data_IF_323767294121
#
_entry.id   IF_323767294121
#
_cell.length_a   1.000
_cell.length_b   1.000
_cell.length_c   1.000
_cell.angle_alpha   90.00
_cell.angle_beta   90.00
_cell.angle_gamma   90.00
#
_symmetry.space_group_name_H-M   'P 1'
#
loop_
_entity.id
_entity.type
_entity.pdbx_description
1 polymer ?
#
# COMPACT_ATOMS: atom_id res chain seq x y z
N UNK A 1 6.61 5.73 5.09
CA UNK A 1 6.91 6.99 4.13
C UNK A 1 6.50 7.79 5.68
N UNK A 2 7.04 8.20 6.61
CA UNK A 2 6.98 9.27 7.57
C UNK A 2 8.61 9.93 8.25
N UNK A 3 9.61 9.85 7.05
CA UNK A 3 10.72 10.20 7.80
C UNK A 3 11.68 10.67 6.75
N UNK A 4 10.94 11.80 5.36
CA UNK A 4 11.53 13.03 5.20
C UNK A 4 11.80 14.03 5.78
N UNK A 5 11.14 14.17 6.89
CA UNK A 5 11.22 15.78 7.52
C UNK A 5 12.62 16.19 8.45
N UNK A 6 13.33 15.45 8.72
CA UNK A 6 14.65 15.29 9.62
C UNK A 6 15.70 16.08 8.90
N UNK A 7 15.97 15.88 7.72
CA UNK A 7 16.92 16.60 6.96
C UNK A 7 16.75 18.17 6.86
N UNK A 8 15.62 19.00 6.98
CA UNK A 8 15.55 20.18 6.83
C UNK A 8 15.79 20.86 8.36
N UNK A 9 15.63 19.67 9.75
CA UNK A 9 15.50 20.65 10.52
C UNK A 9 17.68 20.56 10.99
N UNK A 10 17.81 19.66 10.60
CA UNK A 10 19.77 19.95 10.83
C UNK A 10 20.18 20.77 10.07
N UNK A 11 19.98 21.87 9.43
CA UNK A 11 20.31 23.32 9.01
C UNK A 11 19.98 24.05 10.04
N UNK A 12 19.22 23.99 10.35
CA UNK A 12 18.67 25.48 11.69
C UNK A 12 19.50 25.57 12.48
N UNK A 13 20.15 24.42 13.01
CA UNK A 13 21.15 24.10 14.23
C UNK A 13 22.41 25.53 14.33
N UNK A 14 23.28 25.23 13.31
CA UNK A 14 24.11 26.24 13.25
C UNK A 14 23.22 27.66 12.56
N UNK A 15 22.63 27.36 12.28
CA UNK A 15 22.04 29.45 12.23
C UNK A 15 21.76 29.71 13.13
N UNK A 16 21.29 28.85 14.07
CA UNK A 16 20.64 29.53 15.79
C UNK A 16 21.86 29.49 16.94
N UNK A 17 22.78 28.51 16.65
CA UNK A 17 24.43 28.94 17.18
C UNK A 17 24.85 30.33 16.70
N UNK A 18 24.71 30.65 15.35
CA UNK A 18 25.50 31.97 15.31
C UNK A 18 24.23 33.60 15.33
N UNK A 19 23.08 32.83 15.83
CA UNK A 19 22.16 33.83 16.06
C UNK A 19 22.33 34.38 17.24
N UNK A 20 22.65 33.32 18.49
CA UNK A 20 23.10 33.74 19.67
C UNK A 20 23.64 34.60 20.19
N UNK A 21 25.07 35.24 19.27
CA UNK A 21 25.56 36.11 19.65
C UNK A 21 25.41 37.54 19.82
N UNK A 22 24.40 37.75 18.88
CA UNK A 22 23.47 39.03 19.05
C UNK A 22 22.31 39.30 20.06
N UNK A 23 22.19 38.08 20.64
CA UNK A 23 21.19 38.56 21.32
C UNK A 23 21.66 38.68 23.14
N UNK A 24 20.73 39.36 23.60
CA UNK A 24 20.84 39.74 25.34
C UNK A 24 21.22 38.48 26.39
N UNK A 25 22.48 38.86 27.12
CA UNK A 25 22.95 37.40 27.91
C UNK A 25 21.66 36.67 28.55
N UNK A 26 20.38 36.95 28.70
CA UNK A 26 19.43 35.87 29.52
C UNK A 26 18.77 35.53 27.54
N UNK A 27 18.67 36.08 27.33
CA UNK A 27 18.09 35.43 25.93
C UNK A 27 18.43 34.31 24.72
N UNK A 28 20.50 34.71 25.06
CA UNK A 28 21.25 33.10 25.09
C UNK A 28 21.26 32.10 25.58
N UNK A 29 21.03 32.18 27.37
CA UNK A 29 20.45 31.31 28.07
C UNK A 29 19.46 30.79 27.54
N UNK A 30 18.69 30.64 27.22
CA UNK A 30 17.37 30.70 26.99
C UNK A 30 17.29 29.66 25.43
N UNK A 31 17.66 30.35 25.11
CA UNK A 31 18.08 29.85 23.24
C UNK A 31 18.91 28.20 23.63
N UNK A 32 19.69 28.40 24.59
CA UNK A 32 20.97 26.98 24.71
C UNK A 32 20.11 25.95 25.42
N UNK A 33 18.89 26.42 25.78
CA UNK A 33 18.17 25.57 26.52
C UNK A 33 17.59 25.35 26.14
N UNK A 34 16.45 25.93 25.11
CA UNK A 34 15.70 25.44 23.85
C UNK A 34 16.71 24.32 22.71
N UNK A 35 17.97 24.94 22.69
CA UNK A 35 18.36 23.57 21.16
C UNK A 35 19.07 22.49 22.31
N UNK A 36 19.25 22.66 23.52
CA UNK A 36 19.40 21.21 24.41
C UNK A 36 18.32 20.41 24.33
N UNK A 37 17.17 21.15 24.54
CA UNK A 37 15.94 20.41 24.48
C UNK A 37 15.18 19.46 23.38
N UNK A 38 16.16 20.22 22.21
CA UNK A 38 15.49 19.72 20.90
C UNK A 38 16.60 18.26 20.83
N UNK A 39 17.72 18.60 21.21
CA UNK A 39 18.43 17.42 20.52
C UNK A 39 18.61 16.08 21.83
N UNK A 40 18.57 16.52 22.84
CA UNK A 40 18.13 15.50 23.86
C UNK A 40 16.86 14.79 23.74
N UNK A 41 15.86 15.40 23.81
CA UNK A 41 14.18 15.68 24.20
C UNK A 41 14.34 16.30 25.14
N UNK A 42 13.11 17.42 25.29
CA UNK A 42 12.21 17.63 26.15
C UNK A 42 12.06 16.99 27.74
N UNK A 43 11.58 15.97 27.24
CA UNK A 43 11.10 14.97 28.76
C UNK A 43 13.35 14.58 29.49
N UNK A 44 13.66 14.19 28.44
CA UNK A 44 14.92 13.88 29.03
C UNK A 44 15.56 14.75 29.86
N UNK A 45 15.53 16.07 29.06
CA UNK A 45 16.17 16.90 29.90
C UNK A 45 15.60 17.72 31.12
N UNK A 46 14.20 17.52 31.12
CA UNK A 46 13.40 17.85 32.41
C UNK A 46 13.67 16.66 33.35
N UNK A 47 13.97 15.18 33.54
CA UNK A 47 14.52 14.23 33.87
C UNK A 47 15.66 14.80 34.34
N UNK A 48 16.98 15.10 33.81
CA UNK A 48 18.88 15.25 33.84
C UNK A 48 17.96 16.33 34.58
N UNK A 49 17.61 17.48 34.12
CA UNK A 49 17.48 18.71 35.38
C UNK A 49 16.71 18.52 36.44
N UNK A 50 15.67 17.72 36.88
CA UNK A 50 15.28 17.27 38.07
C UNK A 50 16.61 16.50 39.02
N UNK A 51 17.21 15.27 38.25
CA UNK A 51 18.38 14.34 39.32
C UNK A 51 19.29 15.20 39.63
N UNK A 52 19.60 16.17 38.98
CA UNK A 52 20.51 17.18 38.96
C UNK A 52 20.31 18.56 39.81
N UNK A 53 19.10 18.90 40.35
CA UNK A 53 18.66 19.85 41.49
C UNK A 53 18.82 20.92 40.55
N UNK A 54 18.74 21.05 39.03
CA UNK A 54 18.60 22.39 38.23
C UNK A 54 17.39 22.51 38.00
N UNK A 55 16.38 22.01 38.37
CA UNK A 55 15.12 22.58 37.51
C UNK A 55 14.61 23.85 38.42
N UNK A 56 14.82 23.95 39.43
CA UNK A 56 14.50 25.83 40.11
C UNK A 56 15.05 26.95 39.72
N UNK A 57 16.79 26.50 38.70
CA UNK A 57 17.55 27.37 38.97
C UNK A 57 17.07 27.49 37.55
N UNK A 58 16.67 26.70 37.04
CA UNK A 58 16.69 27.17 35.25
C UNK A 58 14.76 28.30 34.93
N UNK A 59 14.36 27.63 36.47
CA UNK A 59 13.22 28.55 36.40
C UNK A 59 13.24 29.83 37.21
N UNK A 60 14.61 30.23 37.02
CA UNK A 60 14.76 31.51 38.28
C UNK A 60 14.75 33.24 37.71
N UNK A 61 14.14 33.63 37.76
CA UNK A 61 14.85 35.33 37.07
C UNK A 61 15.82 35.56 37.00
N UNK A 62 16.83 35.00 38.15
CA UNK A 62 18.15 35.70 38.25
C UNK A 62 19.20 34.52 37.15
N UNK A 63 19.64 35.90 36.13
CA UNK A 63 20.48 35.14 34.92
C UNK A 63 21.66 33.94 35.31
N UNK A 64 22.31 34.03 36.64
CA UNK A 64 23.51 34.15 37.91
C UNK A 64 23.19 32.25 37.65
N UNK A 65 21.51 32.79 38.52
CA UNK A 65 21.35 31.18 38.57
C UNK A 65 20.98 30.41 37.07
N UNK A 66 20.00 30.50 36.29
CA UNK A 66 19.83 29.60 35.06
C UNK A 66 20.66 29.63 34.38
N UNK A 67 22.01 30.19 34.55
CA UNK A 67 23.45 29.78 33.78
C UNK A 67 23.52 28.85 35.01
N UNK A 68 24.29 29.10 35.97
CA UNK A 68 24.51 27.69 36.65
C UNK A 68 23.09 26.49 36.90
N UNK A 69 22.79 26.86 36.63
CA UNK A 69 21.48 25.37 36.53
C UNK A 69 21.82 24.38 34.82
N UNK A 70 22.02 25.35 34.29
CA UNK A 70 22.40 25.13 32.74
C UNK A 70 23.98 24.40 32.59
N UNK A 71 24.94 25.09 33.44
CA UNK A 71 26.56 24.65 33.88
C UNK A 71 26.21 23.06 34.31
N UNK A 72 25.49 22.75 35.22
CA UNK A 72 25.09 21.16 36.01
C UNK A 72 24.83 20.13 35.24
N UNK A 73 23.44 20.64 34.22
CA UNK A 73 22.72 19.77 33.62
C UNK A 73 24.40 19.25 32.44
N UNK A 74 24.51 20.61 31.31
CA UNK A 74 25.78 20.60 30.89
C UNK A 74 26.81 19.39 30.97
N UNK A 75 27.55 19.51 32.25
CA UNK A 75 28.33 18.65 32.71
C UNK A 75 27.53 17.87 33.19
N UNK A 76 26.83 17.43 34.14
CA UNK A 76 26.24 16.19 34.43
C UNK A 76 26.75 16.14 35.59
N UNK A 77 27.15 17.26 36.49
CA UNK A 77 27.39 17.27 37.51
C UNK A 77 26.56 17.97 39.34
N UNK A 78 26.14 17.29 39.72
CA UNK A 78 24.92 18.20 41.32
C UNK A 78 25.99 19.10 41.68
N UNK A 79 27.27 18.98 42.14
CA UNK A 79 27.76 19.86 42.78
C UNK A 79 28.13 20.91 43.12
N UNK A 80 28.15 21.46 41.72
CA UNK A 80 28.32 22.96 41.34
C UNK A 80 27.70 24.13 41.94
N UNK A 81 27.92 24.01 43.23
CA UNK A 81 26.85 25.33 44.02
C UNK A 81 27.39 26.67 43.90
N UNK A 82 28.38 26.62 43.32
CA UNK A 82 29.30 28.30 43.50
C UNK A 82 28.25 29.19 42.11
N UNK A 83 27.66 29.92 42.56
CA UNK A 83 27.13 30.89 41.51
C UNK A 83 27.80 32.21 41.21
N UNK A 84 28.01 31.79 39.48
CA UNK A 84 28.65 32.91 39.16
C UNK A 84 28.49 34.36 39.09
N UNK A 85 29.97 35.23 39.41
CA UNK A 85 29.69 36.60 39.42
C UNK A 85 29.39 37.40 38.10
N UNK A 86 28.79 38.22 38.14
CA UNK A 86 28.03 39.09 37.10
C UNK A 86 29.27 39.20 35.69
N UNK A 87 30.18 39.82 36.24
CA UNK A 87 31.45 39.98 35.16
C UNK A 87 32.38 38.11 34.60
N UNK A 88 31.98 37.28 35.33
CA UNK A 88 31.96 36.07 34.76
C UNK A 88 31.37 35.16 33.33
N UNK A 89 29.90 36.09 33.58
CA UNK A 89 28.95 35.36 32.66
C UNK A 89 29.22 35.36 31.73
N UNK A 90 29.56 36.29 30.77
CA UNK A 90 30.04 36.01 29.54
C UNK A 90 31.13 35.14 28.87
N UNK A 91 31.90 34.60 29.58
CA UNK A 91 32.73 33.82 29.76
C UNK A 91 32.21 31.94 29.97
N UNK A 92 31.30 32.09 31.12
CA UNK A 92 30.61 30.91 31.15
C UNK A 92 29.70 30.81 29.77
N UNK A 93 28.99 31.40 29.49
CA UNK A 93 28.38 31.44 28.69
C UNK A 93 28.87 30.85 27.58
N UNK A 94 29.97 31.58 26.79
CA UNK A 94 30.23 31.04 25.58
C UNK A 94 30.83 29.69 25.92
N UNK A 95 31.54 29.32 27.15
CA UNK A 95 32.18 27.93 27.64
C UNK A 95 30.99 27.00 27.70
N UNK A 96 29.65 26.69 28.03
CA UNK A 96 28.37 26.55 27.88
C UNK A 96 27.97 26.51 26.29
N UNK A 97 28.36 27.38 25.33
CA UNK A 97 27.77 27.70 24.16
C UNK A 97 28.74 26.37 23.51
N UNK A 98 30.00 26.43 23.08
CA UNK A 98 31.23 25.30 22.78
C UNK A 98 31.08 23.65 23.29
N UNK A 99 30.47 23.73 24.61
CA UNK A 99 30.62 22.57 24.91
C UNK A 99 28.60 21.75 24.63
N UNK A 100 28.09 22.48 24.69
CA UNK A 100 26.30 22.12 23.74
C UNK A 100 26.90 22.15 22.53
N UNK A 101 27.30 23.00 21.43
CA UNK A 101 27.66 22.68 20.24
C UNK A 101 28.92 21.14 20.35
N UNK A 102 29.42 20.33 21.12
CA UNK A 102 30.46 19.52 20.74
C UNK A 102 28.93 18.26 21.51
N UNK A 103 28.30 18.52 22.30
CA UNK A 103 26.93 17.46 22.46
C UNK A 103 26.07 17.24 21.49
N UNK A 104 25.62 18.61 20.64
CA UNK A 104 25.10 18.76 19.32
C UNK A 104 25.74 17.92 18.10
N UNK A 105 27.28 17.94 18.03
CA UNK A 105 27.89 17.03 16.74
C UNK A 105 27.93 15.82 16.98
N UNK A 106 28.45 15.14 18.50
CA UNK A 106 28.43 14.08 19.08
C UNK A 106 27.45 12.98 18.86
N UNK A 107 26.11 13.90 19.23
CA UNK A 107 24.84 13.15 18.88
C UNK A 107 24.25 13.14 17.31
N UNK A 108 24.90 14.01 16.39
CA UNK A 108 24.60 14.02 15.00
C UNK A 108 25.36 12.83 14.41
N UNK A 109 26.88 12.66 15.31
CA UNK A 109 27.37 11.55 14.36
C UNK A 109 26.66 10.37 14.99
N UNK A 110 26.34 10.58 15.99
CA UNK A 110 25.93 8.82 16.96
C UNK A 110 24.61 8.67 15.80
N UNK A 111 23.66 9.42 15.59
CA UNK A 111 22.32 9.35 14.87
C UNK A 111 23.06 8.96 13.27
N UNK A 112 23.98 9.83 13.01
CA UNK A 112 24.53 9.37 10.99
C UNK A 112 25.13 7.54 11.33
N UNK A 113 25.66 7.42 11.98
CA UNK A 113 26.20 5.91 12.81
C UNK A 113 25.12 5.17 12.41
N UNK A 114 24.08 5.14 13.26
CA UNK A 114 22.69 4.44 13.57
C UNK A 114 21.81 4.28 12.36
N UNK A 115 21.98 5.13 11.50
CA UNK A 115 21.21 5.15 10.32
C UNK A 115 22.54 4.68 9.57
N UNK A 116 23.25 4.35 9.62
CA UNK A 116 24.53 3.66 8.40
C UNK A 116 24.34 1.93 8.61
N UNK A 117 24.42 2.16 9.82
CA UNK A 117 24.16 0.60 10.24
C UNK A 117 22.75 -0.04 10.21
N UNK A 118 21.84 0.68 10.10
CA UNK A 118 20.34 0.17 10.00
C UNK A 118 20.49 0.01 8.49
N UNK A 119 20.84 1.18 7.91
CA UNK A 119 20.80 0.73 6.30
C UNK A 119 21.94 -0.13 5.70
N UNK A 120 23.11 -0.92 6.66
CA UNK A 120 23.95 -2.10 6.02
C UNK A 120 23.08 -3.24 6.86
N UNK A 121 22.83 -2.99 7.63
CA UNK A 121 21.47 -4.52 8.30
C UNK A 121 20.43 -4.65 7.15
N UNK A 122 20.00 -3.68 6.65
CA UNK A 122 18.74 -4.03 5.66
C UNK A 122 19.60 -4.65 4.67
N UNK A 123 20.39 -4.17 3.69
CA UNK A 123 21.10 -4.49 2.95
C UNK A 123 21.87 -5.83 2.87
N UNK A 124 22.12 -6.54 4.20
CA UNK A 124 22.61 -7.92 4.57
C UNK A 124 21.72 -8.66 4.73
N UNK A 125 20.07 -8.30 4.88
CA UNK A 125 19.23 -9.27 5.58
C UNK A 125 18.74 -9.46 3.84
N UNK A 126 18.81 -8.49 2.76
CA UNK A 126 17.84 -8.74 1.68
C UNK A 126 19.10 -9.56 0.55
N UNK A 127 20.43 -9.12 0.79
CA UNK A 127 21.58 -10.16 0.50
C UNK A 127 21.36 -11.98 1.02
N UNK A 128 21.30 -12.08 2.48
CA UNK A 128 20.89 -13.25 3.44
C UNK A 128 19.51 -13.95 2.72
N UNK A 129 18.78 -12.78 2.83
CA UNK A 129 17.48 -13.74 1.67
C UNK A 129 17.44 -13.97 0.34
N UNK A 130 18.07 -13.19 -0.07
CA UNK A 130 18.37 -13.52 -2.02
C UNK A 130 19.22 -15.27 -2.04
N UNK A 131 20.39 -15.33 -0.65
CA UNK A 131 21.03 -16.02 -0.48
C UNK A 131 20.42 -17.63 -0.74
N UNK A 132 19.73 -17.73 0.71
CA UNK A 132 18.39 -18.69 0.65
C UNK A 132 17.75 -18.81 -0.38
N UNK A 133 17.07 -17.92 -1.08
CA UNK A 133 16.25 -18.19 -1.89
C UNK A 133 17.16 -19.19 -2.81
N UNK A 134 18.42 -18.82 -3.22
CA UNK A 134 19.19 -19.31 -4.19
C UNK A 134 19.39 -20.91 -4.03
N UNK A 135 19.90 -20.93 -2.92
CA UNK A 135 19.92 -22.74 -2.58
C UNK A 135 18.85 -23.40 -2.28
N UNK A 136 17.89 -22.47 -1.39
CA UNK A 136 16.28 -23.20 -1.65
C UNK A 136 15.81 -23.62 -3.05
N UNK A 137 16.14 -23.11 -3.99
CA UNK A 137 15.91 -22.97 -5.16
C UNK A 137 16.71 -24.03 -6.42
N UNK A 138 17.95 -24.33 -5.37
CA UNK A 138 19.18 -24.80 -5.95
C UNK A 138 18.54 -26.87 -5.36
N UNK A 139 18.24 -26.81 -4.12
CA UNK A 139 17.76 -28.37 -3.58
C UNK A 139 16.78 -28.41 -4.11
N UNK A 140 15.41 -27.78 -4.83
CA UNK A 140 14.22 -28.22 -5.11
C UNK A 140 14.76 -28.31 -6.78
N UNK A 141 14.62 -29.68 -6.98
CA UNK A 141 14.59 -29.95 -8.46
C UNK A 141 13.30 -29.62 -9.32
N UNK A 142 13.38 -28.15 -8.86
CA UNK A 142 11.68 -27.62 -9.58
C UNK A 142 11.87 -26.87 -10.84
N UNK A 143 10.91 -26.46 -11.94
CA UNK A 143 10.56 -26.13 -12.83
C UNK A 143 11.81 -25.15 -13.53
N UNK A 144 12.53 -24.27 -12.62
CA UNK A 144 13.30 -23.21 -12.34
C UNK A 144 14.72 -23.86 -13.15
N UNK A 145 15.18 -22.97 -14.26
CA UNK A 145 16.46 -23.02 -14.26
C UNK A 145 17.08 -22.34 -14.89
N UNK A 146 18.57 -21.38 -14.92
CA UNK A 146 19.07 -20.49 -14.85
C UNK A 146 18.74 -19.70 -16.05
N UNK A 147 17.69 -19.94 -17.27
CA UNK A 147 17.30 -19.14 -17.97
C UNK A 147 15.78 -18.64 -17.68
N UNK A 148 14.86 -19.59 -17.23
CA UNK A 148 13.89 -18.82 -16.19
C UNK A 148 14.08 -17.63 -15.28
N UNK A 149 15.08 -18.24 -14.67
CA UNK A 149 15.66 -17.30 -13.34
C UNK A 149 16.16 -15.89 -13.55
N UNK A 150 16.48 -15.52 -14.81
CA UNK A 150 17.60 -14.71 -15.24
C UNK A 150 15.90 -13.60 -16.52
N UNK A 151 15.04 -14.20 -17.21
CA UNK A 151 14.03 -13.85 -17.40
C UNK A 151 13.19 -13.05 -16.13
N UNK A 152 13.02 -14.11 -15.22
CA UNK A 152 12.52 -13.13 -13.74
C UNK A 152 12.91 -11.75 -13.30
N UNK A 153 13.90 -12.53 -13.23
CA UNK A 153 14.94 -11.16 -12.73
C UNK A 153 14.74 -9.88 -13.87
N UNK A 154 15.11 -10.07 -14.95
CA UNK A 154 15.07 -9.11 -15.73
C UNK A 154 12.85 -8.52 -16.19
N UNK A 155 12.40 -9.40 -15.96
CA UNK A 155 10.64 -9.17 -15.99
C UNK A 155 10.98 -8.06 -14.05
N UNK A 156 11.36 -8.60 -12.91
CA UNK A 156 11.56 -7.88 -12.00
C UNK A 156 12.21 -6.42 -11.71
N UNK A 157 13.11 -6.22 -12.59
CA UNK A 157 14.14 -4.84 -13.19
C UNK A 157 13.18 -4.34 -13.79
N UNK A 158 12.40 -4.56 -14.88
CA UNK A 158 11.31 -3.97 -15.76
C UNK A 158 10.23 -3.57 -14.68
N UNK A 159 9.52 -4.09 -13.91
CA UNK A 159 9.07 -3.74 -13.04
C UNK A 159 9.04 -3.03 -12.30
N UNK A 160 10.45 -2.79 -11.79
CA UNK A 160 10.67 -1.60 -10.89
C UNK A 160 11.25 -0.13 -11.71
N UNK A 161 11.01 -0.33 -12.85
CA UNK A 161 10.85 0.81 -14.25
C UNK A 161 9.59 1.33 -14.16
N UNK A 162 8.82 1.84 -13.13
CA UNK A 162 7.72 2.29 -13.39
C UNK A 162 8.27 4.27 -13.83
N UNK A 163 7.98 4.13 -14.92
CA UNK A 163 7.64 5.77 -15.27
C UNK A 163 6.84 6.30 -14.30
N UNK A 164 7.17 7.71 -13.98
CA UNK A 164 6.02 8.35 -12.96
C UNK A 164 5.05 8.47 -13.39
N UNK A 165 4.04 8.49 -12.34
CA UNK A 165 2.32 8.37 -12.72
C UNK A 165 2.52 8.91 -13.80
N UNK A 166 1.41 8.69 -14.45
CA UNK A 166 1.58 9.27 -15.44
C UNK A 166 -0.23 10.68 -14.83
N UNK A 167 -0.13 11.58 -15.39
CA UNK A 167 -0.70 12.59 -14.86
C UNK A 167 -2.31 12.20 -14.70
N UNK A 168 -2.29 11.33 -15.82
CA UNK A 168 -4.06 10.83 -15.82
C UNK A 168 -4.31 9.88 -14.67
N UNK A 169 -3.22 9.46 -13.82
CA UNK A 169 -3.25 8.47 -12.79
C UNK A 169 -3.72 9.24 -11.33
N UNK A 170 -2.90 10.56 -11.44
CA UNK A 170 -2.94 11.57 -10.26
C UNK A 170 -4.33 12.21 -10.35
N UNK A 171 -4.54 12.27 -11.23
CA UNK A 171 -5.79 13.36 -11.74
C UNK A 171 -7.30 12.43 -11.70
N UNK A 172 -6.95 10.92 -11.57
CA UNK A 172 -8.13 9.75 -11.78
C UNK A 172 -9.03 9.96 -10.27
N UNK A 173 -10.34 10.79 -9.97
CA UNK A 173 -10.93 10.79 -8.94
C UNK A 173 -10.71 9.74 -8.06
N UNK A 174 -10.76 10.28 -6.65
CA UNK A 174 -10.41 9.42 -5.61
C UNK A 174 -11.35 9.66 -4.62
N UNK A 175 -12.36 10.33 -4.73
CA UNK A 175 -13.81 10.59 -4.70
C UNK A 175 -14.72 10.97 -5.43
N UNK A 176 -16.31 10.27 -5.37
CA UNK A 176 -17.19 10.52 -5.93
C UNK A 176 -17.78 12.04 -5.99
N UNK A 177 -17.21 12.92 -5.15
CA UNK A 177 -17.42 14.55 -5.22
C UNK A 177 -16.10 15.16 -6.19
N UNK A 178 -15.79 14.27 -6.93
CA UNK A 178 -14.38 14.61 -7.57
C UNK A 178 -14.65 14.22 -9.64
N UNK A 179 -15.63 13.77 -9.70
CA UNK A 179 -16.72 13.64 -10.66
C UNK A 179 -17.59 14.42 -10.78
N UNK A 180 -17.49 15.58 -11.86
CA UNK A 180 -18.22 16.72 -12.26
C UNK A 180 -19.04 16.18 -13.31
N UNK A 181 -20.26 16.86 -12.97
CA UNK A 181 -21.47 16.71 -14.24
C UNK A 181 -22.14 15.90 -14.42
N UNK A 182 -21.96 14.63 -13.40
CA UNK A 182 -22.49 13.28 -13.32
C UNK A 182 -22.89 13.13 -12.29
N UNK A 183 -23.34 13.74 -11.31
CA UNK A 183 -24.08 13.30 -9.86
C UNK A 183 -25.56 12.90 -9.89
N UNK A 184 -26.24 13.15 -11.02
CA UNK A 184 -27.51 12.08 -11.00
C UNK A 184 -26.90 10.94 -11.43
N UNK A 185 -26.24 10.74 -12.17
CA UNK A 185 -26.05 9.28 -12.98
C UNK A 185 -25.37 8.08 -11.58
N UNK A 186 -24.51 9.02 -10.87
CA UNK A 186 -23.53 8.68 -9.73
C UNK A 186 -24.57 7.98 -8.94
N UNK A 187 -25.16 9.06 -8.33
CA UNK A 187 -26.66 8.78 -6.97
C UNK A 187 -27.60 7.43 -7.85
N UNK A 188 -27.91 7.40 -8.62
CA UNK A 188 -28.33 6.18 -9.10
C UNK A 188 -27.78 5.08 -8.96
N UNK A 189 -26.51 4.98 -9.93
CA UNK A 189 -25.73 3.92 -9.66
C UNK A 189 -25.55 3.39 -7.88
N UNK A 190 -25.24 4.22 -7.12
CA UNK A 190 -25.11 3.47 -5.85
C UNK A 190 -26.44 3.35 -5.21
N UNK A 191 -27.59 4.22 -5.41
CA UNK A 191 -28.64 3.62 -4.99
C UNK A 191 -29.50 2.13 -5.57
N UNK A 192 -28.73 1.59 -6.76
CA UNK A 192 -29.14 0.36 -7.23
C UNK A 192 -27.96 -0.33 -7.01
N UNK A 193 -26.90 -0.29 -6.61
CA UNK A 193 -25.74 -1.18 -6.22
C UNK A 193 -25.79 -1.53 -4.46
N UNK A 194 -26.01 -0.77 -3.83
CA UNK A 194 -26.12 -0.22 -2.37
C UNK A 194 -27.34 -0.96 -1.94
N UNK A 195 -28.58 -0.93 -2.18
CA UNK A 195 -29.90 -1.62 -1.98
C UNK A 195 -29.17 -2.92 -1.69
N UNK A 196 -30.53 -3.20 -0.59
CA UNK A 196 -30.55 -5.21 0.04
C UNK A 196 -30.39 -6.09 -1.17
N UNK A 197 -31.23 -5.71 -2.43
CA UNK A 197 -31.44 -5.97 -3.33
C UNK A 197 -30.52 -5.51 -4.52
N UNK A 198 -29.69 -5.47 -4.76
CA UNK A 198 -29.10 -5.10 -5.58
C UNK A 198 -29.29 -5.40 -7.30
N UNK A 199 -28.90 -4.70 -7.82
CA UNK A 199 -29.22 -5.12 -9.55
C UNK A 199 -28.11 -4.74 -10.40
N UNK A 200 -28.01 -5.53 -11.48
CA UNK A 200 -27.47 -5.43 -12.75
C UNK A 200 -27.45 -4.02 -13.51
N UNK A 201 -26.63 -3.06 -14.13
CA UNK A 201 -26.13 -1.76 -14.13
C UNK A 201 -25.93 -1.63 -15.45
N UNK A 202 -26.53 -1.08 -16.13
CA UNK A 202 -25.84 -0.71 -17.37
C UNK A 202 -25.65 0.78 -17.53
N UNK A 203 -23.93 1.28 -17.73
CA UNK A 203 -23.92 2.74 -18.46
C UNK A 203 -23.63 2.91 -19.53
N UNK A 204 -24.55 3.80 -20.23
CA UNK A 204 -24.26 4.67 -21.41
C UNK A 204 -23.71 5.89 -21.29
N UNK A 205 -22.58 6.34 -22.35
CA UNK A 205 -21.97 7.35 -22.38
C UNK A 205 -20.98 7.46 -23.42
N UNK A 206 -20.02 8.86 -23.51
CA UNK A 206 -19.31 8.52 -24.73
C UNK A 206 -17.62 8.16 -23.96
N UNK A 207 -16.93 7.80 -24.51
CA UNK A 207 -15.40 7.82 -24.00
C UNK A 207 -14.97 8.88 -23.14
N UNK A 208 -14.27 8.73 -22.00
CA UNK A 208 -13.69 9.40 -20.62
C UNK A 208 -14.56 10.13 -20.24
N UNK A 209 -15.79 10.09 -19.63
CA UNK A 209 -16.53 10.83 -18.74
C UNK A 209 -16.74 10.10 -17.34
N UNK A 210 -15.58 8.83 -17.49
CA UNK A 210 -15.74 8.17 -16.17
C UNK A 210 -16.52 6.93 -15.63
N UNK A 211 -16.81 6.72 -16.53
CA UNK A 211 -17.90 5.24 -16.58
C UNK A 211 -17.24 4.40 -15.44
N UNK A 212 -15.99 3.73 -15.49
CA UNK A 212 -15.19 3.43 -15.13
C UNK A 212 -14.98 3.65 -13.27
N UNK A 213 -14.84 4.46 -13.60
CA UNK A 213 -14.18 5.26 -12.43
C UNK A 213 -15.58 5.91 -11.26
N UNK A 214 -16.61 6.22 -11.91
CA UNK A 214 -17.90 5.59 -10.95
C UNK A 214 -18.46 4.75 -10.46
N UNK A 215 -18.40 3.53 -11.41
CA UNK A 215 -18.40 2.48 -10.91
C UNK A 215 -17.45 1.69 -9.82
N UNK A 216 -16.50 2.04 -9.99
CA UNK A 216 -15.39 1.49 -8.79
C UNK A 216 -15.34 2.34 -7.45
N UNK A 217 -15.74 3.50 -7.70
CA UNK A 217 -16.43 4.91 -6.47
C UNK A 217 -17.87 4.01 -5.85
N UNK A 218 -18.29 3.95 -6.61
CA UNK A 218 -20.01 3.48 -5.72
C UNK A 218 -19.67 2.07 -5.21
N UNK A 219 -18.77 1.35 -5.30
CA UNK A 219 -18.44 -0.16 -4.89
C UNK A 219 -18.31 0.70 -3.54
N UNK A 220 -17.20 1.53 -3.46
CA UNK A 220 -16.66 1.66 -2.35
C UNK A 220 -16.97 2.40 -1.57
N UNK A 221 -18.12 3.47 -2.16
CA UNK A 221 -19.50 3.73 -1.18
C UNK A 221 -20.21 2.86 -0.77
N UNK A 222 -20.94 2.13 -1.23
CA UNK A 222 -21.91 0.71 -1.30
C UNK A 222 -21.29 0.01 0.16
N UNK A 223 -19.64 -0.39 -0.02
CA UNK A 223 -19.15 -0.93 1.14
C UNK A 223 -19.48 -0.36 2.69
N UNK A 224 -19.79 0.92 2.53
CA UNK A 224 -19.57 1.65 3.84
C UNK A 224 -20.95 1.62 4.49
N UNK A 225 -22.07 1.54 3.93
CA UNK A 225 -23.81 1.42 3.94
C UNK A 225 -23.86 0.24 4.57
N UNK A 226 -24.40 0.50 5.88
CA UNK A 226 -24.85 -1.08 6.88
C UNK A 226 -25.92 -1.62 6.45
N UNK A 227 -27.13 -1.16 4.78
CA UNK A 227 -27.74 -2.11 4.18
C UNK A 227 -27.14 -2.68 3.03
N UNK A 228 -25.81 -2.41 2.83
CA UNK A 228 -25.04 -3.12 1.42
C UNK A 228 -24.87 -4.43 2.01
N UNK A 229 -24.93 -5.58 0.28
CA UNK A 229 -24.70 -6.60 0.99
C UNK A 229 -23.31 -6.88 0.35
N UNK A 230 -22.60 -5.49 0.22
CA UNK A 230 -21.35 -5.81 0.02
C UNK A 230 -20.20 -6.28 1.23
N UNK A 231 -19.21 -7.05 1.26
CA UNK A 231 -18.24 -6.87 2.20
C UNK A 231 -17.33 -6.04 2.40
N UNK A 232 -16.60 -5.44 3.48
CA UNK A 232 -15.54 -4.55 3.25
C UNK A 232 -14.53 -5.17 2.03
N UNK A 233 -14.07 -6.08 1.79
CA UNK A 233 -13.19 -6.90 0.99
C UNK A 233 -13.71 -7.37 -0.17
N UNK A 234 -15.19 -6.88 -0.79
CA UNK A 234 -15.56 -7.22 -1.87
C UNK A 234 -14.46 -6.70 -3.30
N UNK A 235 -14.74 -8.00 -3.69
CA UNK A 235 -13.86 -7.59 -4.73
C UNK A 235 -14.18 -6.64 -6.35
N UNK A 236 -13.60 -5.50 -7.05
CA UNK A 236 -14.05 -4.91 -8.13
C UNK A 236 -13.00 -5.58 -9.44
N UNK A 237 -13.77 -6.22 -10.11
CA UNK A 237 -12.97 -7.29 -11.36
C UNK A 237 -12.93 -6.22 -12.66
N UNK A 238 -12.20 -5.86 -12.96
CA UNK A 238 -12.42 -4.92 -14.21
C UNK A 238 -12.12 -5.79 -15.80
N UNK A 239 -12.74 -6.01 -16.58
CA UNK A 239 -12.74 -6.22 -18.20
C UNK A 239 -12.59 -5.44 -19.52
N UNK A 240 -12.51 -5.91 -20.34
CA UNK A 240 -12.57 -4.93 -21.66
C UNK A 240 -13.66 -6.43 -22.50
N UNK A 241 -14.96 -6.17 -22.63
CA UNK A 241 -15.37 -6.97 -23.67
C UNK A 241 -14.93 -7.20 -25.28
N UNK A 242 -14.24 -5.85 -25.66
CA UNK A 242 -13.90 -5.78 -26.98
C UNK A 242 -12.94 -6.91 -26.76
N UNK A 243 -11.53 -7.05 -25.84
CA UNK A 243 -10.56 -7.97 -25.81
C UNK A 243 -11.47 -9.93 -25.14
N UNK A 244 -12.82 -10.00 -25.04
CA UNK A 244 -13.17 -11.45 -24.60
C UNK A 244 -13.76 -11.87 -25.81
N UNK A 245 -12.75 -12.47 -26.75
CA UNK A 245 -13.23 -13.58 -27.62
C UNK A 245 -13.27 -14.69 -27.55
N UNK A 246 -14.53 -15.31 -28.09
CA UNK A 246 -14.48 -16.89 -28.04
C UNK A 246 -14.13 -17.69 -29.23
N UNK A 247 -13.07 -18.54 -28.98
CA UNK A 247 -12.17 -19.35 -29.80
C UNK A 247 -12.66 -20.92 -29.07
N UNK A 248 -13.81 -21.49 -30.14
CA UNK A 248 -13.82 -22.96 -29.77
C UNK A 248 -12.68 -23.99 -29.59
N UNK A 249 -11.32 -23.11 -30.25
CA UNK A 249 -10.04 -23.93 -30.27
C UNK A 249 -9.30 -23.55 -28.81
N UNK A 250 -9.42 -22.46 -28.26
CA UNK A 250 -8.88 -22.11 -26.98
C UNK A 250 -9.38 -22.96 -25.50
N UNK A 251 -8.80 -23.67 -25.18
CA UNK A 251 -9.37 -24.73 -23.80
C UNK A 251 -9.28 -23.45 -22.92
N UNK A 252 -9.01 -22.22 -22.85
CA UNK A 252 -8.25 -21.33 -22.13
C UNK A 252 -10.22 -20.12 -22.30
N UNK A 253 -11.04 -20.17 -21.49
CA UNK A 253 -11.68 -18.83 -21.28
C UNK A 253 -11.67 -17.76 -20.30
N UNK A 254 -10.59 -16.93 -20.46
CA UNK A 254 -10.37 -16.23 -19.32
C UNK A 254 -11.88 -15.35 -18.62
N UNK A 255 -12.72 -15.17 -18.63
CA UNK A 255 -13.86 -15.09 -18.56
C UNK A 255 -14.86 -15.77 -17.27
N UNK A 256 -15.12 -17.11 -18.39
CA UNK A 256 -15.87 -18.05 -17.55
C UNK A 256 -14.73 -18.89 -16.82
N UNK A 257 -13.22 -19.21 -16.75
CA UNK A 257 -12.92 -20.31 -16.58
C UNK A 257 -12.63 -21.48 -17.47
N UNK A 258 -11.54 -22.03 -17.50
CA UNK A 258 -12.01 -23.40 -18.12
C UNK A 258 -11.27 -24.95 -17.68
N UNK A 259 -11.28 -25.94 -18.08
CA UNK A 259 -10.98 -27.16 -17.75
C UNK A 259 -9.76 -27.64 -18.93
N UNK A 260 -8.35 -28.00 -18.09
CA UNK A 260 -6.90 -27.70 -18.52
C UNK A 260 -6.87 -29.77 -18.11
N UNK A 261 -7.45 -30.32 -19.36
CA UNK A 261 -7.22 -31.83 -19.61
C UNK A 261 -5.88 -32.25 -19.46
N UNK A 262 -5.46 -33.47 -18.58
CA UNK A 262 -4.09 -33.74 -18.99
C UNK A 262 -3.12 -34.29 -20.26
N UNK A 263 -4.20 -34.23 -21.46
CA UNK A 263 -3.65 -34.34 -22.53
C UNK A 263 -2.95 -33.33 -23.10
N UNK A 264 -3.53 -31.80 -22.70
CA UNK A 264 -3.15 -30.65 -22.97
C UNK A 264 -2.04 -29.77 -22.77
N UNK A 265 -0.71 -29.13 -22.99
CA UNK A 265 -0.22 -28.62 -22.51
C UNK A 265 -0.14 -27.47 -21.31
N UNK A 266 -0.57 -27.57 -19.79
CA UNK A 266 -1.11 -26.45 -19.66
C UNK A 266 -1.35 -27.17 -18.00
N UNK A 267 -1.54 -28.44 -17.78
CA UNK A 267 -2.23 -28.92 -16.31
C UNK A 267 -0.86 -28.84 -15.77
N UNK A 268 -0.84 -29.08 -14.45
CA UNK A 268 0.17 -28.86 -13.41
C UNK A 268 0.59 -30.32 -13.40
N UNK A 269 2.06 -30.39 -13.59
CA UNK A 269 2.78 -31.64 -13.33
C UNK A 269 2.53 -32.64 -13.07
N UNK A 270 1.76 -32.63 -11.39
CA UNK A 270 1.79 -33.27 -10.61
C UNK A 270 -0.07 -34.22 -10.81
N UNK A 271 -0.86 -33.55 -11.86
CA UNK A 271 -2.36 -33.78 -12.44
C UNK A 271 -2.20 -34.19 -13.55
N UNK A 272 -1.17 -33.25 -14.12
CA UNK A 272 -0.78 -34.09 -15.66
C UNK A 272 -0.33 -35.85 -15.76
N UNK A 273 0.55 -35.82 -14.84
CA UNK A 273 1.35 -37.61 -14.44
C UNK A 273 0.03 -38.75 -13.89
N UNK A 274 -0.87 -37.97 -13.02
CA UNK A 274 -2.16 -38.56 -13.02
C UNK A 274 -3.27 -39.16 -13.24
N UNK A 275 -3.65 -37.88 -14.74
CA UNK A 275 -4.36 -37.33 -15.82
C UNK A 275 -5.78 -37.00 -15.22
N UNK A 276 -5.69 -36.32 -14.03
CA UNK A 276 -6.96 -35.37 -13.00
C UNK A 276 -7.07 -34.26 -13.83
N UNK A 277 -8.44 -33.87 -14.65
CA UNK A 277 -8.40 -32.86 -15.18
C UNK A 277 -8.49 -31.49 -14.14
N UNK A 278 -8.29 -30.33 -14.21
CA UNK A 278 -7.51 -29.30 -13.32
C UNK A 278 -8.67 -28.33 -13.38
N UNK A 279 -9.30 -27.55 -12.99
CA UNK A 279 -10.26 -26.62 -13.21
C UNK A 279 -9.67 -25.14 -13.04
N UNK A 280 -9.60 -24.27 -14.14
CA UNK A 280 -9.10 -23.00 -13.44
C UNK A 280 -10.50 -21.99 -13.69
N UNK A 281 -10.40 -21.12 -12.52
CA UNK A 281 -11.50 -20.30 -12.18
C UNK A 281 -10.97 -18.97 -12.56
N UNK A 282 -12.40 -18.30 -13.94
CA UNK A 282 -12.52 -17.48 -14.79
C UNK A 282 -12.34 -16.42 -13.92
N UNK A 283 -12.56 -14.92 -14.56
CA UNK A 283 -12.54 -13.66 -13.67
C UNK A 283 -14.57 -13.45 -13.19
N UNK A 284 -15.50 -13.61 -13.62
CA UNK A 284 -16.96 -14.36 -12.89
C UNK A 284 -16.57 -14.66 -11.34
N UNK A 285 -15.85 -15.90 -11.06
CA UNK A 285 -15.33 -16.47 -9.64
C UNK A 285 -14.76 -15.34 -9.07
N UNK A 286 -13.42 -14.60 -9.89
CA UNK A 286 -13.11 -14.06 -8.70
C UNK A 286 -13.72 -12.69 -8.59
N UNK A 287 -14.79 -12.20 -9.17
CA UNK A 287 -15.60 -11.34 -8.72
C UNK A 287 -16.57 -11.73 -7.64
N UNK A 288 -16.73 -13.19 -7.43
CA UNK A 288 -17.89 -13.60 -6.14
C UNK A 288 -17.82 -12.59 -4.90
N UNK A 289 -19.01 -12.46 -4.73
CA UNK A 289 -19.39 -11.23 -3.14
C UNK A 289 -18.54 -9.90 -3.95
N UNK A 290 -18.57 -9.64 -4.58
CA UNK A 290 -18.45 -8.14 -5.82
C UNK A 290 -19.04 -7.77 -6.63
N UNK A 291 -18.14 -7.23 -7.61
CA UNK A 291 -18.64 -6.67 -9.09
C UNK A 291 -17.39 -6.70 -10.08
N UNK A 292 -18.69 -7.61 -11.27
CA UNK A 292 -17.50 -7.67 -12.43
C UNK A 292 -17.74 -6.63 -13.25
N UNK A 293 -17.16 -5.25 -13.47
CA UNK A 293 -17.04 -4.27 -14.84
C UNK A 293 -16.56 -4.62 -15.75
N UNK A 294 -17.66 -4.80 -17.12
CA UNK A 294 -17.03 -5.05 -18.24
C UNK A 294 -16.99 -3.49 -19.13
N UNK A 295 -16.20 -3.22 -19.48
CA UNK A 295 -15.98 -2.14 -20.17
C UNK A 295 -16.37 -2.35 -21.82
N UNK A 296 -16.88 -1.72 -22.61
CA UNK A 296 -17.57 -1.65 -24.11
C UNK A 296 -17.96 -2.98 -23.92
N UNK A 297 -19.39 -3.20 -23.37
CA UNK A 297 -19.94 -4.59 -22.87
C UNK A 297 -20.68 -5.23 -24.52
N UNK A 298 -21.12 -3.84 -25.12
CA UNK A 298 -21.41 -3.89 -26.39
C UNK A 298 -20.82 -4.75 -27.60
N UNK A 299 -19.51 -4.54 -27.60
CA UNK A 299 -18.56 -4.86 -28.49
C UNK A 299 -18.12 -6.40 -27.88
N UNK A 300 -18.75 -7.24 -26.95
CA UNK A 300 -18.79 -8.73 -26.61
C UNK A 300 -19.16 -9.23 -27.20
N UNK A 301 -18.23 -10.58 -27.47
CA UNK A 301 -18.95 -11.83 -28.22
C UNK A 301 -19.94 -12.08 -27.66
N UNK A 302 -20.94 -12.40 -28.54
CA UNK A 302 -22.71 -12.34 -27.93
C UNK A 302 -22.79 -13.98 -27.55
N UNK A 303 -21.95 -15.23 -28.00
CA UNK A 303 -21.49 -16.55 -27.45
C UNK A 303 -21.15 -16.23 -26.03
N UNK A 304 -20.12 -15.37 -25.63
CA UNK A 304 -19.73 -14.86 -24.14
C UNK A 304 -20.67 -14.34 -23.20
N UNK A 305 -21.75 -13.30 -24.21
CA UNK A 305 -22.98 -12.95 -23.65
C UNK A 305 -23.41 -13.64 -22.95
N UNK A 306 -24.36 -14.31 -23.93
CA UNK A 306 -25.09 -15.73 -23.59
C UNK A 306 -24.65 -16.61 -22.18
N UNK A 307 -23.45 -16.82 -22.60
CA UNK A 307 -23.23 -17.19 -21.31
C UNK A 307 -22.83 -16.85 -20.01
N UNK A 308 -22.98 -15.66 -20.23
CA UNK A 308 -22.53 -14.84 -18.66
C UNK A 308 -24.16 -14.58 -18.16
N UNK A 309 -24.90 -14.41 -19.36
CA UNK A 309 -26.23 -14.39 -18.36
C UNK A 309 -26.49 -15.45 -17.62
N UNK A 310 -26.15 -16.89 -18.34
CA UNK A 310 -26.78 -17.94 -17.35
C UNK A 310 -26.11 -18.26 -16.03
N UNK A 311 -24.92 -17.21 -16.34
CA UNK A 311 -23.94 -17.00 -14.98
C UNK A 311 -24.32 -16.59 -13.87
N UNK A 312 -25.17 -15.44 -14.50
CA UNK A 312 -26.06 -14.49 -13.42
C UNK A 312 -27.02 -15.12 -12.87
N UNK A 313 -27.55 -15.89 -13.85
CA UNK A 313 -29.22 -16.92 -13.03
C UNK A 313 -28.45 -17.67 -12.50
N UNK A 314 -27.52 -18.46 -12.74
CA UNK A 314 -27.26 -19.96 -11.85
C UNK A 314 -26.38 -19.59 -10.57
N UNK A 315 -25.45 -18.13 -10.68
CA UNK A 315 -24.65 -17.81 -9.68
C UNK A 315 -23.24 -18.41 -9.64
N UNK A 316 -23.49 -19.28 -10.31
CA UNK A 316 -22.39 -20.53 -10.91
C UNK A 316 -21.80 -20.48 -11.99
N UNK A 317 -20.60 -21.10 -11.94
CA UNK A 317 -20.07 -21.74 -13.30
C UNK A 317 -20.00 -22.94 -13.54
N UNK A 318 -20.27 -23.80 -13.93
CA UNK A 318 -20.44 -25.46 -13.75
C UNK A 318 -19.52 -25.53 -15.27
N UNK A 319 -18.71 -26.66 -14.61
CA UNK A 319 -16.91 -27.08 -15.54
C UNK A 319 -17.30 -28.56 -15.81
N UNK A 320 -17.10 -28.74 -16.96
CA UNK A 320 -17.33 -30.12 -17.77
C UNK A 320 -16.20 -30.69 -18.30
N UNK A 321 -15.51 -32.01 -17.78
CA UNK A 321 -14.53 -32.90 -18.73
C UNK A 321 -15.00 -34.16 -19.28
N UNK A 322 -14.59 -34.66 -20.17
CA UNK A 322 -14.30 -36.33 -20.70
C UNK A 322 -13.52 -37.01 -19.84
N UNK A 323 -12.59 -36.15 -19.21
CA UNK A 323 -11.68 -37.48 -18.57
C UNK A 323 -11.72 -37.39 -16.88
N UNK A 324 -13.34 -36.29 -16.59
CA UNK A 324 -13.42 -36.52 -14.90
C UNK A 324 -14.33 -38.05 -14.47
N UNK A 325 -13.52 -38.19 -13.95
CA UNK A 325 -14.70 -39.63 -12.73
C UNK A 325 -14.76 -39.32 -11.61
N UNK A 326 -16.21 -39.18 -11.25
CA UNK A 326 -16.13 -38.82 -9.87
C UNK A 326 -16.15 -40.13 -8.51
N UNK A 327 -15.77 -41.59 -9.04
CA UNK A 327 -15.13 -42.84 -8.73
C UNK A 327 -13.85 -42.39 -8.29
N UNK A 328 -12.66 -42.17 -8.88
CA UNK A 328 -11.63 -42.17 -8.74
C UNK A 328 -11.33 -41.01 -7.74
N UNK A 329 -10.93 -41.95 -6.73
CA UNK A 329 -9.57 -41.74 -5.46
C UNK A 329 -8.38 -40.71 -5.54
N UNK A 330 -8.25 -40.67 -6.50
CA UNK A 330 -7.18 -39.70 -7.19
C UNK A 330 -7.18 -38.27 -6.71
N UNK A 331 -8.72 -38.11 -7.48
CA UNK A 331 -9.02 -36.57 -7.50
C UNK A 331 -9.59 -35.85 -6.19
N UNK A 332 -8.60 -34.93 -5.81
CA UNK A 332 -8.78 -33.80 -4.48
C UNK A 332 -10.57 -33.33 -4.62
N UNK A 333 -10.80 -33.70 -3.54
CA UNK A 333 -12.05 -33.19 -2.90
C UNK A 333 -12.38 -31.72 -3.89
N UNK A 334 -11.86 -31.09 -3.44
CA UNK A 334 -12.00 -29.81 -3.91
C UNK A 334 -12.31 -29.63 -5.45
N UNK A 335 -11.25 -30.48 -6.36
CA UNK A 335 -11.94 -30.45 -7.85
C UNK A 335 -13.09 -31.40 -8.26
N UNK A 336 -13.37 -32.46 -7.00
CA UNK A 336 -14.72 -33.40 -7.23
C UNK A 336 -15.69 -32.17 -6.76
N UNK A 337 -15.60 -31.71 -6.17
CA UNK A 337 -16.51 -29.84 -5.72
C UNK A 337 -17.29 -29.07 -6.87
N UNK A 338 -15.51 -28.75 -7.60
CA UNK A 338 -15.89 -27.51 -8.52
C UNK A 338 -16.32 -28.11 -9.88
N UNK A 339 -16.47 -29.85 -9.98
CA UNK A 339 -17.11 -30.54 -11.23
C UNK A 339 -18.84 -30.43 -10.97
N UNK A 340 -18.59 -31.35 -9.67
CA UNK A 340 -20.26 -31.15 -9.03
C UNK A 340 -21.18 -30.08 -8.76
N UNK A 341 -20.90 -29.17 -8.41
CA UNK A 341 -21.62 -28.02 -7.64
C UNK A 341 -21.03 -26.64 -8.58
N UNK A 342 -20.10 -26.68 -9.18
CA UNK A 342 -19.51 -25.27 -9.76
C UNK A 342 -19.02 -24.51 -9.04
N UNK A 343 -18.32 -23.65 -9.44
CA UNK A 343 -17.71 -22.79 -8.99
C UNK A 343 -19.06 -21.46 -8.59
N UNK A 344 -18.69 -20.78 -7.03
CA UNK A 344 -19.26 -19.79 -6.80
C UNK A 344 -19.32 -18.36 -7.97
N UNK A 345 -20.11 -17.59 -8.45
CA UNK A 345 -20.11 -16.41 -9.10
C UNK A 345 -21.10 -15.74 -9.03
N UNK A 346 -21.42 -15.31 -7.49
CA UNK A 346 -22.72 -14.00 -7.51
C UNK A 346 -22.31 -13.22 -7.01
N UNK A 347 -21.99 -12.48 -7.96
CA UNK A 347 -21.26 -10.96 -8.56
C UNK A 347 -22.79 -10.04 -8.87
N UNK A 348 -22.30 -8.54 -8.44
CA UNK A 348 -22.80 -7.63 -9.73
C UNK A 348 -22.29 -7.51 -11.02
N UNK A 349 -22.79 -7.78 -11.71
CA UNK A 349 -22.77 -7.08 -13.47
C UNK A 349 -22.66 -5.72 -13.38
N UNK A 350 -22.04 -4.74 -14.01
CA UNK A 350 -21.93 -3.42 -14.15
C UNK A 350 -21.20 -3.34 -15.39
N UNK A 351 -22.12 -3.25 -16.33
CA UNK A 351 -21.50 -3.31 -17.85
C UNK A 351 -21.20 -1.68 -18.56
N UNK A 352 -20.80 -1.08 -18.96
CA UNK A 352 -20.23 0.43 -19.92
C UNK A 352 -20.66 0.23 -21.16
N UNK A 353 -20.89 0.95 -21.91
CA UNK A 353 -20.56 0.85 -23.10
C UNK A 353 -20.98 2.28 -23.96
N UNK A 354 -20.48 2.66 -25.25
CA UNK A 354 -20.05 3.94 -25.76
C UNK A 354 -21.35 4.09 -27.28
N UNK A 355 -21.81 2.65 -27.16
CA UNK A 355 -23.00 1.92 -28.13
C UNK A 355 -24.58 2.95 -27.63
N UNK A 356 -25.41 3.57 -28.29
CA UNK A 356 -26.38 3.94 -28.41
C UNK A 356 -27.36 2.50 -27.61
N UNK A 357 -28.51 2.64 -27.00
CA UNK A 357 -29.19 1.87 -26.21
C UNK A 357 -30.11 0.92 -27.38
N UNK A 358 -30.17 1.74 -28.21
CA UNK A 358 -31.03 1.04 -29.84
C UNK A 358 -30.35 0.15 -30.67
N UNK A 359 -28.57 0.31 -30.25
CA UNK A 359 -27.83 -0.24 -30.94
C UNK A 359 -27.56 -1.17 -30.54
N UNK A 360 -27.75 -1.98 -28.87
CA UNK A 360 -27.58 -3.02 -28.45
C UNK A 360 -28.51 -4.19 -28.68
N UNK A 361 -27.97 -5.46 -28.88
CA UNK A 361 -29.27 -6.76 -29.49
C UNK A 361 -29.56 -6.72 -27.89
N UNK A 362 -31.15 -6.65 -28.08
CA UNK A 362 -32.26 -7.06 -26.81
C UNK A 362 -32.00 -7.98 -25.96
#
# INVERSE_FOLDING_TARGET
MKDLRDGDKIINYNEKILDIKDKQPRGQVDTLVSLLAEVIGADKLVLKASKLGALDLLRSDSLEERALGLKKIVYGNPTLDTLPRKEELPFIIKELQDKIAEIIARHRAEKELEQKIVEKLQQRHDQYIEEIKREVLKKSSGPENAQTLKRLAILERENRKKISRTILEMLRPSKLQEIVGQERGVKALISKIASPFPQHVLIFGPPGVGKTTAARLALEEAKKLKHSPFSKDAPFVEVNGASLRWDPREATNPLLGSVHDPIYQGARREFADSGVPEPKLGLVSEANGGVLFIDEIGDMDPYLLNKLIKVLEDKRVNFSSSYYDPHDERIPQYIKKLFEEGAPADFILIGATTRDPHELNP
#
